data_IF_256897978973
#
_entry.id   IF_256897978973
#
_cell.length_a   1.000
_cell.length_b   1.000
_cell.length_c   1.000
_cell.angle_alpha   90.00
_cell.angle_beta   90.00
_cell.angle_gamma   90.00
#
_symmetry.space_group_name_H-M   'P 1'
#
loop_
_entity.id
_entity.type
_entity.pdbx_description
1 polymer ?
#
# COMPACT_ATOMS: atom_id res chain seq x y z
N UNK A 1 -8.58 -1.26 27.43
CA UNK A 1 -8.25 -1.85 26.08
C UNK A 1 -7.88 -0.52 25.39
N UNK A 2 -6.83 -0.08 24.83
CA UNK A 2 -6.93 0.72 23.61
C UNK A 2 -7.02 -0.52 22.75
N UNK A 3 -8.14 -0.19 22.10
CA UNK A 3 -8.15 -1.17 20.44
C UNK A 3 -7.44 -0.25 19.72
N UNK A 4 -6.42 -1.55 19.37
CA UNK A 4 -5.06 -1.02 18.24
C UNK A 4 -5.65 -0.65 16.82
N UNK A 5 -6.53 0.28 16.52
CA UNK A 5 -6.70 0.89 15.27
C UNK A 5 -5.95 1.85 14.46
N UNK A 6 -5.60 1.25 13.58
CA UNK A 6 -4.80 1.27 12.75
C UNK A 6 -5.21 2.53 11.53
N UNK A 7 -4.81 3.44 11.30
CA UNK A 7 -5.50 4.46 10.05
C UNK A 7 -4.04 4.73 8.61
N UNK A 8 -4.82 4.73 7.80
CA UNK A 8 -3.72 4.54 6.51
C UNK A 8 -4.28 5.80 5.78
N UNK A 9 -3.85 6.58 4.99
CA UNK A 9 -4.20 7.23 3.84
C UNK A 9 -3.97 6.40 2.57
N UNK A 10 -5.36 6.20 1.83
CA UNK A 10 -5.01 5.48 0.55
C UNK A 10 -5.50 6.47 -0.52
N UNK A 11 -4.39 6.09 -0.77
CA UNK A 11 -4.60 7.32 -2.66
C UNK A 11 -5.41 6.38 -3.54
N UNK A 12 -6.55 7.00 -3.91
CA UNK A 12 -6.98 7.09 -5.02
C UNK A 12 -6.96 7.83 -6.30
N UNK A 13 -7.51 7.21 -7.18
CA UNK A 13 -7.22 7.54 -8.54
C UNK A 13 -8.66 7.74 -8.56
N UNK A 14 -9.34 9.61 -9.03
CA UNK A 14 -10.61 9.59 -8.90
C UNK A 14 -10.46 10.84 -9.94
N UNK A 15 -11.20 10.23 -11.17
CA UNK A 15 -11.73 10.70 -12.74
C UNK A 15 -12.64 10.91 -12.85
N UNK A 16 -13.64 11.94 -12.04
CA UNK A 16 -14.70 12.27 -12.25
C UNK A 16 -15.31 12.60 -13.88
N UNK A 17 -16.56 12.23 -14.15
CA UNK A 17 -17.15 12.63 -15.37
C UNK A 17 -17.74 13.71 -15.81
N UNK A 18 -17.29 14.66 -15.13
CA UNK A 18 -16.83 16.31 -15.29
C UNK A 18 -16.98 16.71 -16.87
N UNK A 19 -16.46 16.07 -18.00
CA UNK A 19 -16.09 16.16 -19.21
C UNK A 19 -15.64 14.96 -20.50
N UNK A 20 -16.67 15.00 -21.39
CA UNK A 20 -16.33 14.04 -22.09
C UNK A 20 -14.81 13.74 -22.53
N UNK A 21 -13.84 14.17 -22.38
CA UNK A 21 -12.73 13.86 -23.02
C UNK A 21 -12.13 13.69 -22.16
N UNK A 22 -12.34 13.81 -20.34
CA UNK A 22 -11.80 13.57 -19.24
C UNK A 22 -10.64 12.60 -19.03
N UNK A 23 -10.77 11.35 -19.76
CA UNK A 23 -9.79 10.34 -20.01
C UNK A 23 -8.31 11.19 -20.81
N UNK A 24 -8.58 11.48 -21.51
CA UNK A 24 -7.56 12.64 -22.77
C UNK A 24 -6.79 13.38 -21.60
N UNK A 25 -7.68 13.84 -20.26
CA UNK A 25 -6.22 14.94 -19.88
C UNK A 25 -5.65 14.43 -18.88
N UNK A 26 -4.29 14.98 -19.64
CA UNK A 26 -3.15 15.02 -19.02
C UNK A 26 -2.91 15.73 -17.53
N UNK A 27 -3.82 15.51 -16.11
CA UNK A 27 -3.77 16.46 -14.70
C UNK A 27 -3.33 15.03 -13.97
N UNK A 28 -3.44 15.53 -12.77
CA UNK A 28 -3.67 15.56 -11.12
C UNK A 28 -5.10 15.28 -10.65
N UNK A 29 -5.60 13.87 -10.81
CA UNK A 29 -6.63 13.17 -10.45
C UNK A 29 -6.42 12.22 -9.04
N UNK A 30 -5.31 12.37 -8.61
CA UNK A 30 -5.19 11.68 -7.05
C UNK A 30 -6.00 12.51 -6.03
N UNK A 31 -6.50 11.97 -5.36
CA UNK A 31 -7.36 12.22 -3.98
C UNK A 31 -6.82 10.95 -2.83
N UNK A 32 -7.04 11.72 -1.17
CA UNK A 32 -6.81 11.13 -0.26
C UNK A 32 -7.79 10.47 0.34
N UNK A 33 -7.60 9.48 1.04
CA UNK A 33 -9.15 8.91 1.80
C UNK A 33 -8.72 8.43 3.15
N UNK A 34 -8.61 8.62 3.76
CA UNK A 34 -8.45 8.02 5.45
C UNK A 34 -9.35 6.51 5.50
N UNK A 35 -8.41 5.46 5.51
CA UNK A 35 -9.44 4.23 5.92
C UNK A 35 -8.61 3.12 7.50
N UNK A 36 -9.36 3.04 8.25
CA UNK A 36 -9.33 2.57 9.42
C UNK A 36 -9.12 0.69 9.31
N UNK A 37 -8.27 0.29 9.98
CA UNK A 37 -8.39 -0.70 10.12
C UNK A 37 -8.64 -1.63 11.68
N UNK A 38 -8.59 -2.21 11.52
CA UNK A 38 -9.03 -3.46 13.08
C UNK A 38 -9.00 -4.70 12.67
N UNK A 39 -8.36 -5.25 13.28
CA UNK A 39 -7.89 -6.84 13.80
C UNK A 39 -9.01 -7.47 14.16
N UNK A 40 -9.98 -8.69 13.13
CA UNK A 40 -10.94 -9.48 12.97
C UNK A 40 -10.39 -10.60 14.24
N UNK A 41 -11.18 -11.86 14.22
CA UNK A 41 -10.82 -12.66 14.55
C UNK A 41 -10.34 -14.07 13.71
N UNK A 42 -10.12 -13.60 12.43
CA UNK A 42 -9.34 -14.48 11.52
C UNK A 42 -8.99 -13.27 9.96
N UNK A 43 -7.65 -13.31 9.51
CA UNK A 43 -7.76 -12.89 8.82
C UNK A 43 -9.15 -12.47 7.89
N UNK A 44 -9.33 -13.29 7.08
CA UNK A 44 -10.64 -13.30 6.48
C UNK A 44 -11.73 -12.26 6.81
N UNK A 45 -12.26 -12.77 8.19
CA UNK A 45 -12.78 -11.46 8.31
C UNK A 45 -12.43 -9.98 8.82
N UNK A 46 -11.17 -9.97 8.92
CA UNK A 46 -10.43 -8.76 8.36
C UNK A 46 -10.37 -8.15 7.21
N UNK A 47 -10.24 -9.09 6.40
CA UNK A 47 -9.97 -8.45 4.90
C UNK A 47 -11.72 -7.89 4.51
N UNK A 48 -12.48 -8.77 4.62
CA UNK A 48 -14.04 -8.30 4.64
C UNK A 48 -14.69 -7.14 5.07
N UNK A 49 -13.88 -7.10 6.37
CA UNK A 49 -14.48 -6.07 7.19
C UNK A 49 -13.70 -4.62 6.88
N UNK A 50 -12.75 -4.91 5.89
CA UNK A 50 -11.70 -3.93 5.57
C UNK A 50 -12.71 -3.48 4.62
N UNK A 51 -12.82 -4.15 3.53
CA UNK A 51 -13.55 -4.33 2.01
C UNK A 51 -14.87 -3.33 1.95
N UNK A 52 -15.46 -3.79 3.65
CA UNK A 52 -17.24 -3.73 3.30
C UNK A 52 -16.52 -1.87 3.83
N UNK A 53 -15.75 -1.70 4.63
CA UNK A 53 -15.59 0.06 4.98
C UNK A 53 -14.57 0.56 4.16
N UNK A 54 -14.29 0.01 3.14
CA UNK A 54 -13.61 0.45 1.82
C UNK A 54 -14.82 1.02 1.04
N UNK A 55 -15.59 0.28 0.82
CA UNK A 55 -16.70 0.22 -0.03
C UNK A 55 -17.52 1.37 0.33
N UNK A 56 -18.09 1.31 1.66
CA UNK A 56 -18.53 2.63 2.33
C UNK A 56 -18.28 3.70 2.28
N UNK A 57 -16.30 3.67 2.72
CA UNK A 57 -15.78 5.33 2.43
C UNK A 57 -15.86 5.84 0.80
N UNK A 58 -15.70 4.86 -0.20
CA UNK A 58 -15.29 5.45 -1.45
C UNK A 58 -17.21 5.94 -2.00
N UNK A 59 -17.95 6.02 -1.20
CA UNK A 59 -19.33 6.37 -1.49
C UNK A 59 -19.51 7.84 -0.88
N UNK A 60 -18.03 8.32 -0.22
CA UNK A 60 -18.02 9.48 0.57
C UNK A 60 -16.46 9.72 -0.20
N UNK A 61 -16.08 9.77 -1.20
CA UNK A 61 -14.94 10.10 -1.51
C UNK A 61 -14.89 11.49 -1.63
N UNK A 62 -15.77 12.62 -1.93
CA UNK A 62 -15.55 13.81 -1.92
C UNK A 62 -15.23 14.46 -0.67
N UNK A 63 -15.37 13.65 0.08
CA UNK A 63 -14.76 14.56 1.73
C UNK A 63 -13.44 14.36 1.62
N UNK A 64 -12.26 15.45 1.19
CA UNK A 64 -11.14 15.55 1.50
C UNK A 64 -10.48 14.69 2.73
N UNK A 65 -9.60 13.98 2.50
CA UNK A 65 -9.14 12.91 3.91
C UNK A 65 -8.36 14.29 4.32
N UNK A 66 -7.51 15.35 3.80
CA UNK A 66 -6.51 16.85 4.26
C UNK A 66 -7.82 17.67 5.40
N UNK A 67 -8.91 17.93 5.11
CA UNK A 67 -9.95 17.89 5.61
C UNK A 67 -10.17 17.59 7.07
N UNK A 68 -10.48 15.98 6.66
CA UNK A 68 -10.53 15.37 7.77
C UNK A 68 -9.65 15.55 8.97
N UNK A 69 -8.12 15.33 8.52
CA UNK A 69 -7.34 15.44 9.37
C UNK A 69 -6.72 16.78 9.95
N UNK A 70 -7.37 17.69 9.04
CA UNK A 70 -7.65 18.98 9.84
C UNK A 70 -8.68 19.49 10.85
N UNK A 71 -9.57 19.01 10.71
CA UNK A 71 -10.81 19.18 12.16
C UNK A 71 -10.30 18.05 13.07
N UNK A 72 -9.47 16.62 12.22
CA UNK A 72 -9.10 15.87 13.89
C UNK A 72 -8.28 16.75 14.72
N UNK A 73 -7.44 17.57 13.85
CA UNK A 73 -6.20 18.41 14.60
C UNK A 73 -6.49 19.43 15.43
N UNK A 74 -7.40 20.02 14.90
CA UNK A 74 -7.83 21.21 15.61
C UNK A 74 -8.91 20.68 17.05
N UNK A 75 -9.74 19.68 16.48
CA UNK A 75 -10.07 19.04 18.38
C UNK A 75 -9.40 18.07 18.67
N UNK A 76 -8.18 17.49 18.89
CA UNK A 76 -7.07 17.33 19.66
C UNK A 76 -6.25 18.35 20.25
N UNK A 77 -6.32 19.67 19.73
CA UNK A 77 -5.43 20.51 20.08
C UNK A 77 -3.82 20.31 19.51
N UNK A 78 -3.83 19.96 18.43
CA UNK A 78 -2.24 19.08 17.82
C UNK A 78 -2.44 20.00 16.76
N UNK A 79 -1.31 20.46 16.16
CA UNK A 79 -0.32 21.04 15.64
C UNK A 79 -1.18 20.06 13.67
N UNK A 80 -0.48 18.87 13.91
CA UNK A 80 -1.06 18.21 12.99
C UNK A 80 -1.54 16.41 13.28
N UNK A 81 -2.20 15.97 12.42
CA UNK A 81 -2.54 14.25 13.11
C UNK A 81 -1.60 13.73 11.97
N UNK A 82 -0.58 12.97 12.14
CA UNK A 82 0.03 12.37 11.24
C UNK A 82 -0.21 11.06 11.00
N UNK A 83 -0.31 11.06 9.36
CA UNK A 83 -1.09 9.37 8.83
C UNK A 83 0.40 9.14 7.84
N UNK A 84 1.17 8.41 8.75
CA UNK A 84 3.00 8.63 8.51
C UNK A 84 2.67 7.26 7.37
N UNK A 85 2.10 6.85 7.26
CA UNK A 85 1.82 5.95 5.88
C UNK A 85 0.89 5.96 5.16
N UNK A 86 1.56 5.71 3.68
CA UNK A 86 0.15 5.68 2.62
C UNK A 86 0.19 4.47 1.99
N UNK A 87 -0.65 4.14 1.18
CA UNK A 87 -1.15 3.06 0.45
C UNK A 87 -1.49 3.62 -0.82
N UNK A 88 -0.86 3.29 -1.82
CA UNK A 88 -1.30 3.67 -3.09
C UNK A 88 -1.49 2.55 -3.90
N UNK A 89 -2.94 2.62 -4.48
CA UNK A 89 -3.16 1.04 -4.78
C UNK A 89 -3.94 1.85 -6.70
N UNK A 90 -2.73 1.03 -7.61
CA UNK A 90 -2.92 1.51 -8.75
C UNK A 90 -3.68 -0.03 -9.65
N UNK A 91 -4.22 -1.00 -8.70
CA UNK A 91 -4.91 -2.21 -9.28
C UNK A 91 -6.26 -1.46 -9.25
N UNK A 92 -6.69 -2.66 -10.91
CA UNK A 92 -7.58 -2.04 -11.50
C UNK A 92 -7.59 -0.87 -12.99
N UNK A 93 -6.46 -0.39 -12.71
CA UNK A 93 -6.20 0.96 -13.48
C UNK A 93 -5.28 -0.18 -14.81
N UNK A 94 -6.53 0.14 -15.59
CA UNK A 94 -6.00 -0.43 -17.33
C UNK A 94 -4.78 -1.97 -17.23
N UNK A 95 -5.90 -3.22 -17.02
CA UNK A 95 -5.18 -4.13 -17.22
C UNK A 95 -3.73 -4.51 -17.15
N UNK A 96 -3.41 -3.44 -19.04
CA UNK A 96 -2.37 -3.82 -19.73
C UNK A 96 -0.97 -3.09 -19.96
N UNK A 97 -0.89 -2.30 -19.18
CA UNK A 97 0.02 -1.37 -20.16
C UNK A 97 0.77 -0.14 -18.89
N UNK A 98 0.52 -0.42 -17.20
CA UNK A 98 0.95 0.45 -16.40
C UNK A 98 1.94 0.22 -16.03
N UNK A 99 3.20 1.19 -16.46
CA UNK A 99 4.85 0.84 -16.93
C UNK A 99 5.22 -0.68 -17.45
N UNK A 100 4.23 -0.68 -18.02
CA UNK A 100 4.54 -1.95 -19.31
C UNK A 100 6.18 -2.00 -20.13
N UNK A 101 6.84 -2.76 -20.21
CA UNK A 101 7.97 -2.82 -21.35
C UNK A 101 7.99 -2.44 -22.56
N UNK A 102 6.27 -2.37 -23.15
CA UNK A 102 5.89 -2.28 -24.72
C UNK A 102 5.88 -0.67 -24.92
N UNK A 103 5.54 0.28 -23.41
CA UNK A 103 5.57 1.82 -23.62
C UNK A 103 6.94 1.87 -23.84
N UNK A 104 6.98 3.07 -25.06
CA UNK A 104 7.75 4.38 -25.94
C UNK A 104 8.38 5.16 -24.12
N UNK A 105 7.85 5.19 -23.36
CA UNK A 105 8.39 5.95 -21.74
C UNK A 105 8.51 5.05 -21.03
N UNK A 106 9.73 4.02 -20.49
CA UNK A 106 9.77 3.21 -19.96
C UNK A 106 10.38 3.84 -18.93
N UNK A 107 9.61 3.36 -18.14
CA UNK A 107 10.13 4.12 -16.48
C UNK A 107 11.67 3.11 -16.15
N UNK A 108 12.31 4.07 -16.01
CA UNK A 108 13.92 3.64 -15.37
C UNK A 108 14.34 3.51 -13.77
N UNK A 109 13.42 4.71 -13.31
CA UNK A 109 13.62 4.80 -12.09
C UNK A 109 12.54 5.64 -11.39
N UNK A 110 11.71 5.67 -10.32
CA UNK A 110 11.07 6.75 -9.81
C UNK A 110 11.21 6.45 -8.15
N UNK A 111 10.96 7.40 -7.34
CA UNK A 111 10.96 7.53 -5.70
C UNK A 111 9.79 8.43 -5.63
N UNK A 112 8.76 8.26 -4.62
CA UNK A 112 7.82 9.16 -3.84
C UNK A 112 8.37 10.12 -3.02
N UNK A 113 7.98 11.06 -2.39
CA UNK A 113 8.35 11.60 -1.12
C UNK A 113 7.67 12.94 -1.00
N UNK A 114 6.64 12.36 0.03
CA UNK A 114 5.39 13.39 0.40
C UNK A 114 5.56 13.54 1.58
N UNK A 115 5.80 15.16 2.08
CA UNK A 115 6.06 15.64 3.24
C UNK A 115 5.16 14.71 4.57
N UNK A 116 5.82 14.56 5.76
CA UNK A 116 5.25 13.64 6.85
C UNK A 116 4.39 12.58 6.44
N UNK A 117 5.01 11.90 5.18
CA UNK A 117 5.26 10.72 5.22
C UNK A 117 6.46 9.46 4.98
N UNK A 118 6.36 8.62 6.07
CA UNK A 118 7.71 7.64 6.49
C UNK A 118 7.68 6.70 5.13
N UNK A 119 6.25 6.30 4.94
CA UNK A 119 6.51 4.94 4.23
C UNK A 119 5.21 5.47 3.06
N UNK A 120 5.14 5.08 2.02
CA UNK A 120 4.59 4.99 0.80
C UNK A 120 4.83 3.48 0.27
N UNK A 121 3.74 2.78 0.43
CA UNK A 121 3.31 1.46 -0.45
C UNK A 121 3.00 1.55 -1.32
N UNK A 122 3.43 1.32 -2.59
CA UNK A 122 2.27 1.42 -3.95
C UNK A 122 2.47 -0.21 -4.78
N UNK A 123 1.50 -0.05 -5.24
CA UNK A 123 0.59 -1.19 -5.81
C UNK A 123 0.32 -1.04 -7.00
N UNK A 124 0.52 -2.34 -8.36
CA UNK A 124 -0.10 -1.77 -9.26
C UNK A 124 0.51 -3.27 -10.31
N UNK A 125 -0.64 -3.61 -11.22
CA UNK A 125 -0.17 -4.52 -12.37
C UNK A 125 0.26 -4.49 -13.32
N UNK A 126 1.00 -5.24 -13.80
CA UNK A 126 1.67 -4.56 -14.96
C UNK A 126 2.65 -6.15 -15.39
N UNK A 127 2.16 -6.58 -16.75
CA UNK A 127 2.72 -8.15 -17.45
C UNK A 127 1.75 -9.42 -16.54
N UNK A 128 0.70 -9.45 -16.06
CA UNK A 128 0.43 -10.35 -15.29
C UNK A 128 0.85 -10.13 -14.04
N UNK A 129 1.56 -9.71 -13.78
CA UNK A 129 2.24 -9.63 -12.53
C UNK A 129 2.07 -8.45 -11.96
N UNK A 130 1.93 -9.03 -10.03
CA UNK A 130 1.62 -8.07 -8.87
C UNK A 130 2.94 -7.41 -8.73
N UNK A 131 3.30 -6.05 -8.97
CA UNK A 131 4.33 -5.21 -8.76
C UNK A 131 3.93 -4.24 -7.50
N UNK A 132 5.08 -4.03 -6.66
CA UNK A 132 5.08 -3.46 -5.23
C UNK A 132 6.10 -2.62 -4.60
N UNK A 133 6.34 -1.90 -4.67
CA UNK A 133 7.53 -0.78 -3.66
C UNK A 133 7.20 -0.35 -2.47
N UNK A 134 8.05 0.31 -1.47
CA UNK A 134 7.90 0.74 -0.40
C UNK A 134 9.03 1.75 0.02
N UNK A 135 8.72 2.86 -0.78
CA UNK A 135 9.04 4.42 -0.29
C UNK A 135 9.45 4.48 0.80
N UNK A 136 10.38 4.74 1.68
CA UNK A 136 10.77 5.25 2.73
C UNK A 136 11.76 6.22 2.96
N UNK A 137 11.60 6.90 4.51
CA UNK A 137 12.36 7.99 4.81
C UNK A 137 13.40 6.91 5.96
N UNK A 138 14.51 7.04 5.37
CA UNK A 138 15.56 5.29 6.04
C UNK A 138 16.32 6.37 7.02
N UNK A 139 16.33 7.51 7.28
CA UNK A 139 17.07 7.86 8.91
C UNK A 139 15.77 8.05 10.00
N UNK A 140 14.21 7.34 9.59
CA UNK A 140 13.71 7.31 10.73
C UNK A 140 13.52 6.45 11.01
N UNK A 141 14.34 5.16 10.95
CA UNK A 141 13.76 3.77 11.09
C UNK A 141 15.33 3.29 11.84
N UNK A 142 15.28 2.31 12.52
CA UNK A 142 16.62 1.54 12.73
C UNK A 142 17.23 0.76 11.53
N UNK A 143 18.76 0.98 11.29
CA UNK A 143 19.22 0.28 10.08
C UNK A 143 18.95 -1.13 10.20
N UNK A 144 18.53 -1.52 8.51
CA UNK A 144 18.00 -2.91 8.18
C UNK A 144 16.65 -3.14 8.91
N UNK A 145 15.77 -2.08 9.68
CA UNK A 145 14.68 -2.65 10.26
C UNK A 145 13.18 -2.92 8.74
N UNK A 146 12.88 -1.83 8.18
CA UNK A 146 12.33 -1.80 7.09
C UNK A 146 12.35 -2.76 6.11
N UNK A 147 13.85 -3.15 5.83
CA UNK A 147 14.13 -4.35 5.04
C UNK A 147 13.59 -5.62 5.28
N UNK A 148 13.74 -6.28 6.46
CA UNK A 148 13.08 -7.16 7.49
C UNK A 148 12.10 -6.94 7.70
N UNK A 149 11.41 -6.45 7.62
CA UNK A 149 9.36 -5.99 7.41
C UNK A 149 9.36 -6.08 5.65
N UNK A 150 9.91 -5.70 5.31
CA UNK A 150 9.43 -5.76 3.71
C UNK A 150 9.52 -7.59 3.51
N UNK A 151 10.57 -8.29 3.72
CA UNK A 151 11.00 -9.46 3.85
C UNK A 151 9.70 -10.28 4.54
N UNK A 152 9.52 -10.18 5.36
CA UNK A 152 8.58 -10.67 6.36
C UNK A 152 6.71 -10.47 5.44
N UNK A 153 6.50 -9.20 4.87
CA UNK A 153 5.22 -9.07 4.29
C UNK A 153 5.28 -9.59 2.51
N UNK A 154 6.84 -9.85 1.99
CA UNK A 154 6.80 -10.65 0.62
C UNK A 154 6.69 -11.96 0.98
N UNK A 155 7.16 -12.56 2.43
CA UNK A 155 6.88 -13.61 2.86
C UNK A 155 5.35 -14.26 3.14
N UNK A 156 4.56 -12.75 4.41
CA UNK A 156 3.45 -13.33 4.15
C UNK A 156 2.50 -13.46 2.92
N UNK A 157 2.83 -12.43 2.10
CA UNK A 157 1.89 -12.55 0.88
C UNK A 157 1.97 -13.91 -0.03
N UNK A 158 3.38 -14.53 0.09
CA UNK A 158 3.06 -16.10 -0.68
C UNK A 158 2.49 -16.45 0.04
N UNK A 159 2.69 -16.99 1.33
CA UNK A 159 1.90 -17.80 2.10
C UNK A 159 0.71 -17.27 1.89
N UNK A 160 -0.10 -16.76 2.10
CA UNK A 160 -1.36 -16.52 1.41
C UNK A 160 -2.35 -16.56 0.63
N UNK A 161 -0.90 -16.52 -0.50
CA UNK A 161 -1.65 -17.21 -2.07
C UNK A 161 -1.15 -18.57 -2.24
N UNK A 162 -0.76 -19.28 -1.17
CA UNK A 162 -0.28 -20.86 -1.42
C UNK A 162 -1.01 -21.66 -0.67
N UNK A 163 -1.65 -21.08 0.74
CA UNK A 163 -2.25 -21.95 1.96
C UNK A 163 -3.50 -21.18 2.21
N UNK A 164 -4.81 -21.90 1.85
CA UNK A 164 -5.95 -21.06 2.22
C UNK A 164 -6.21 -21.17 3.79
N UNK A 165 -5.43 -22.25 4.03
CA UNK A 165 -5.50 -22.53 5.89
C UNK A 165 -5.13 -20.88 6.43
N UNK A 166 -4.04 -20.27 5.70
CA UNK A 166 -3.56 -19.19 6.44
C UNK A 166 -5.05 -17.58 6.22
N UNK A 167 -6.17 -18.10 5.79
CA UNK A 167 -7.27 -16.82 5.70
C UNK A 167 -7.93 -17.14 7.22
N UNK A 168 -7.74 -18.15 8.06
CA UNK A 168 -8.77 -18.68 8.95
C UNK A 168 -7.88 -18.20 10.12
N UNK A 169 -6.63 -18.11 10.43
CA UNK A 169 -5.87 -17.96 11.35
C UNK A 169 -6.05 -16.48 11.81
N UNK A 170 -5.62 -16.13 13.20
CA UNK A 170 -5.43 -14.43 13.32
C UNK A 170 -4.48 -13.79 13.32
N UNK A 171 -4.03 -12.35 13.26
CA UNK A 171 -3.15 -11.82 12.71
C UNK A 171 -1.82 -12.27 13.44
N UNK A 172 -1.97 -12.59 14.77
CA UNK A 172 -0.91 -12.84 15.92
C UNK A 172 -0.37 -14.14 15.41
N UNK A 173 -1.52 -14.96 14.84
CA UNK A 173 -0.86 -16.54 14.52
C UNK A 173 0.14 -16.17 13.19
N UNK A 174 -0.71 -15.61 12.55
CA UNK A 174 0.09 -15.09 10.46
C UNK A 174 1.47 -14.70 10.70
N UNK A 175 1.53 -13.71 12.00
CA UNK A 175 2.88 -13.09 12.01
C UNK A 175 4.09 -14.05 12.62
N UNK A 176 3.45 -14.87 13.74
CA UNK A 176 4.30 -16.00 14.84
C UNK A 176 5.11 -16.49 13.67
N UNK A 177 4.41 -16.87 12.36
CA UNK A 177 4.66 -18.08 11.61
C UNK A 177 5.78 -17.57 10.61
N UNK A 178 5.98 -16.37 10.64
CA UNK A 178 7.21 -15.79 9.66
C UNK A 178 8.77 -16.08 10.14
N UNK A 179 9.31 -16.91 9.24
CA UNK A 179 10.36 -16.53 9.70
C UNK A 179 11.84 -15.31 9.77
N UNK A 180 11.65 -15.33 10.90
CA UNK A 180 12.84 -13.85 11.16
C UNK A 180 14.02 -14.68 9.68
N UNK A 181 13.86 -14.20 8.86
CA UNK A 181 14.89 -14.18 7.78
C UNK A 181 16.38 -13.22 8.37
N UNK A 182 17.33 -13.37 9.06
CA UNK A 182 18.25 -12.60 9.38
C UNK A 182 19.41 -12.41 8.26
N UNK A 183 19.28 -12.70 7.03
CA UNK A 183 19.98 -12.27 5.42
C UNK A 183 19.06 -12.27 4.66
N UNK A 184 18.60 -10.88 4.06
CA UNK A 184 17.99 -10.90 2.97
C UNK A 184 18.61 -10.14 1.99
N UNK A 185 18.52 -10.87 0.59
CA UNK A 185 19.30 -9.76 -0.86
C UNK A 185 17.60 -9.06 -0.89
N UNK A 186 17.54 -7.70 -0.25
CA UNK A 186 16.76 -7.02 -0.74
C UNK A 186 17.69 -5.79 -1.45
N UNK A 187 17.70 -5.55 -2.49
CA UNK A 187 18.59 -5.03 -3.65
C UNK A 187 17.98 -3.72 -2.98
N UNK A 188 18.88 -2.74 -2.26
CA UNK A 188 18.79 -1.43 -2.04
C UNK A 188 19.57 -0.97 -2.77
N UNK A 189 19.12 0.36 -3.24
CA UNK A 189 19.79 1.18 -3.78
C UNK A 189 20.25 2.17 -3.09
N UNK A 190 21.30 1.74 -2.55
CA UNK A 190 22.25 2.93 -1.42
C UNK A 190 23.16 4.13 -2.19
N UNK A 191 21.74 5.01 -2.49
CA UNK A 191 23.19 6.24 -2.39
C UNK A 191 22.35 7.31 -1.77
N UNK A 192 23.58 7.86 -1.08
CA UNK A 192 24.22 9.13 -0.16
C UNK A 192 22.71 10.01 0.75
N UNK A 193 21.40 9.48 0.15
CA UNK A 193 20.25 10.36 0.61
C UNK A 193 19.55 9.74 1.46
N UNK A 194 18.70 10.05 2.34
CA UNK A 194 17.98 9.75 3.39
C UNK A 194 16.45 8.90 3.04
N UNK A 195 16.62 8.72 1.79
CA UNK A 195 15.26 7.95 1.34
C UNK A 195 15.81 6.78 0.34
N UNK A 196 15.23 5.93 0.29
CA UNK A 196 14.98 4.37 0.24
C UNK A 196 14.08 3.50 -0.65
N UNK A 197 14.09 3.09 -1.50
CA UNK A 197 12.87 2.33 -2.37
C UNK A 197 13.53 0.43 -2.27
N UNK A 198 12.50 -0.13 -1.66
CA UNK A 198 12.60 -2.01 -1.68
C UNK A 198 11.19 -2.28 -2.73
N UNK A 199 11.45 -3.10 -3.85
CA UNK A 199 10.75 -3.25 -4.99
C UNK A 199 10.61 -4.65 -4.80
N UNK A 200 9.34 -5.34 -5.34
CA UNK A 200 9.13 -7.13 -5.47
C UNK A 200 8.24 -7.25 -6.51
N UNK A 201 8.03 -8.84 -6.90
CA UNK A 201 7.62 -8.83 -8.33
C UNK A 201 6.54 -10.25 -7.99
N UNK A 202 5.25 -10.45 -7.66
CA UNK A 202 4.66 -11.86 -6.87
C UNK A 202 4.02 -12.25 -8.37
N UNK A 203 4.20 -13.11 -8.61
CA UNK A 203 3.53 -13.92 -10.08
C UNK A 203 2.61 -14.94 -9.52
N UNK A 204 1.64 -15.14 -10.06
CA UNK A 204 0.59 -16.45 -9.39
C UNK A 204 1.04 -17.67 -9.92
N UNK A 205 1.34 -18.49 -9.48
CA UNK A 205 1.69 -19.97 -9.78
C UNK A 205 0.66 -20.64 -10.29
N UNK A 206 0.14 -20.35 -11.61
CA UNK A 206 -0.37 -21.65 -12.70
C UNK A 206 -0.91 -22.60 -11.47
N UNK A 207 -1.39 -23.07 -11.28
CA UNK A 207 -1.99 -24.65 -10.95
C UNK A 207 -1.89 -25.14 -11.88
N UNK A 208 -1.55 -26.47 -12.60
CA UNK A 208 -1.62 -27.06 -13.77
C UNK A 208 -2.52 -27.13 -14.30
N UNK A 209 -3.55 -26.97 -15.03
CA UNK A 209 -4.47 -27.51 -15.47
C UNK A 209 -4.79 -28.98 -15.72
N UNK A 210 -5.63 -29.51 -14.75
CA UNK A 210 -6.04 -30.95 -14.93
C UNK A 210 -6.64 -31.23 -16.52
#
# INVERSE_FOLDING_TARGET
MHSLSSRYNLTLFDRRPLHPQINQILGDFTSLMLLSWHPGESWLHSAQSLQQRLSQNLNHRDVSAIRVMRQLAQRQNVPAVPMPVVFTSALGFEQDNFLARRNLLKPVWGISQTPQVWLDHQIYESEGELRFNWDFVAALFPAGQVERQFEQYCALLNRMAEDESGWQLPLAALAACLPLNTQGNAQSAHRAYALSTLSHTLRRTRAPSA
#
